data_IF_324917434670
#
_entry.id   IF_324917434670
#
_cell.length_a   1.000
_cell.length_b   1.000
_cell.length_c   1.000
_cell.angle_alpha   90.00
_cell.angle_beta   90.00
_cell.angle_gamma   90.00
#
_symmetry.space_group_name_H-M   'P 1'
#
loop_
_entity.id
_entity.type
_entity.pdbx_description
1 polymer ?
#
# COMPACT_ATOMS: atom_id res chain seq x y z
N UNK A 1 3.44 -19.00 9.28
CA UNK A 1 2.31 -18.14 9.19
C UNK A 1 1.47 -17.84 10.27
N UNK A 2 1.08 -16.74 10.81
CA UNK A 2 0.91 -16.24 12.06
C UNK A 2 -0.35 -17.04 12.81
N UNK A 3 -0.94 -17.80 12.01
CA UNK A 3 -2.51 -18.47 12.20
C UNK A 3 -2.99 -19.50 11.39
N UNK A 4 -1.79 -20.71 11.69
CA UNK A 4 -1.95 -22.02 11.01
C UNK A 4 -3.00 -22.72 11.20
N UNK A 5 -3.78 -22.30 12.36
CA UNK A 5 -4.71 -22.99 12.55
C UNK A 5 -6.12 -22.93 11.97
N UNK A 6 -6.11 -21.85 11.86
CA UNK A 6 -7.01 -20.79 10.83
C UNK A 6 -7.91 -21.90 8.89
N UNK A 7 -8.94 -21.66 9.00
CA UNK A 7 -9.45 -21.99 7.41
C UNK A 7 -9.50 -20.72 6.80
N UNK A 8 -9.96 -19.55 7.61
CA UNK A 8 -10.12 -18.31 6.97
C UNK A 8 -9.75 -17.15 7.68
N UNK A 9 -9.20 -16.04 7.39
CA UNK A 9 -9.13 -15.29 8.05
C UNK A 9 -10.29 -13.56 7.68
N UNK A 10 -11.02 -13.06 9.00
CA UNK A 10 -11.92 -11.93 8.98
C UNK A 10 -11.09 -10.53 9.15
N UNK A 11 -10.65 -9.69 8.64
CA UNK A 11 -10.93 -8.22 9.35
C UNK A 11 -12.06 -7.40 9.32
N UNK A 12 -12.38 -7.15 10.16
CA UNK A 12 -13.24 -6.04 10.37
C UNK A 12 -12.80 -4.62 10.60
N UNK A 13 -13.24 -3.76 9.68
CA UNK A 13 -12.55 -2.32 9.25
C UNK A 13 -12.40 -1.59 8.04
N UNK A 14 -11.34 -1.19 7.54
CA UNK A 14 -11.35 -0.59 6.14
C UNK A 14 -10.22 -1.21 5.37
N UNK A 15 -9.66 -0.88 4.21
CA UNK A 15 -8.41 -0.92 3.66
C UNK A 15 -7.42 -1.30 4.33
N UNK A 16 -7.22 -0.30 5.82
CA UNK A 16 -5.65 -0.63 6.31
C UNK A 16 -5.50 -1.56 7.10
N UNK A 17 -7.01 -1.70 7.70
CA UNK A 17 -6.89 -3.47 8.83
C UNK A 17 -6.85 -4.44 7.95
N UNK A 18 -7.15 -4.26 6.74
CA UNK A 18 -7.34 -5.36 5.51
C UNK A 18 -5.87 -5.83 5.51
N UNK A 19 -4.77 -4.73 4.99
CA UNK A 19 -3.67 -4.86 4.42
C UNK A 19 -2.75 -5.10 5.73
N UNK A 20 -3.03 -4.92 6.75
CA UNK A 20 -2.47 -5.65 8.11
C UNK A 20 -2.86 -6.87 8.61
N UNK A 21 -4.11 -7.30 8.15
CA UNK A 21 -4.67 -8.99 8.54
C UNK A 21 -3.89 -9.81 7.42
N UNK A 22 -3.36 -9.18 6.07
CA UNK A 22 -2.90 -9.68 5.04
C UNK A 22 -1.50 -9.96 5.17
N UNK A 23 -0.57 -8.56 5.45
CA UNK A 23 0.56 -9.14 6.02
C UNK A 23 1.08 -10.07 6.45
N UNK A 24 0.11 -10.76 7.92
CA UNK A 24 0.48 -11.93 8.43
C UNK A 24 0.19 -13.19 7.46
N UNK A 25 -0.44 -13.26 6.38
CA UNK A 25 -0.42 -14.35 5.77
C UNK A 25 0.54 -14.39 4.07
N UNK A 26 1.31 -15.34 4.43
CA UNK A 26 2.45 -15.34 3.18
C UNK A 26 2.24 -16.39 2.28
N UNK A 27 1.02 -17.31 2.42
CA UNK A 27 0.35 -18.42 1.72
C UNK A 27 -1.10 -18.42 0.82
N UNK A 28 -1.11 -18.60 -0.34
CA UNK A 28 -1.97 -17.98 -1.09
C UNK A 28 -3.54 -19.09 -0.77
N UNK A 29 -3.18 -19.88 0.26
CA UNK A 29 -4.15 -21.43 0.64
C UNK A 29 -5.66 -20.87 1.89
N UNK A 30 -4.78 -19.39 2.40
CA UNK A 30 -5.81 -19.15 3.57
C UNK A 30 -6.04 -18.11 3.26
N UNK A 31 -7.33 -17.86 3.14
CA UNK A 31 -8.48 -16.61 2.20
C UNK A 31 -8.21 -15.54 3.72
N UNK A 32 -8.53 -14.20 2.78
CA UNK A 32 -8.36 -12.80 3.69
C UNK A 32 -9.85 -12.41 3.32
N UNK A 33 -10.74 -12.02 4.20
CA UNK A 33 -12.24 -11.65 4.16
C UNK A 33 -12.37 -10.31 4.80
N UNK A 34 -12.15 -9.34 4.18
CA UNK A 34 -12.23 -7.65 4.14
C UNK A 34 -13.64 -7.68 4.97
N UNK A 35 -14.24 -7.19 6.01
CA UNK A 35 -15.11 -6.70 6.65
C UNK A 35 -15.49 -4.94 6.96
N UNK A 36 -16.25 -4.52 5.87
CA UNK A 36 -15.96 -2.94 5.83
C UNK A 36 -17.18 -2.54 6.99
N UNK A 37 -16.33 -2.09 8.47
CA UNK A 37 -17.20 -1.39 9.58
C UNK A 37 -17.48 0.04 9.14
N UNK A 38 -17.57 0.66 8.32
CA UNK A 38 -18.04 2.00 8.04
C UNK A 38 -19.35 1.88 6.83
N UNK A 39 -20.40 1.94 7.69
CA UNK A 39 -21.72 0.88 7.08
C UNK A 39 -22.09 2.19 6.27
N UNK A 40 -21.92 3.41 6.33
CA UNK A 40 -22.60 4.81 5.46
C UNK A 40 -21.36 5.10 4.17
N UNK A 41 -20.02 4.50 3.97
CA UNK A 41 -19.49 4.79 3.03
C UNK A 41 -19.07 6.06 3.07
N UNK A 42 -19.27 6.98 4.34
CA UNK A 42 -18.52 7.99 4.31
C UNK A 42 -17.40 8.48 4.43
N UNK A 43 -16.75 7.76 5.02
CA UNK A 43 -15.02 7.95 5.18
C UNK A 43 -14.31 6.72 4.69
N UNK A 44 -14.57 5.81 3.84
CA UNK A 44 -13.83 5.04 3.37
C UNK A 44 -14.51 3.85 2.64
N UNK A 45 -14.06 3.88 1.08
CA UNK A 45 -14.90 3.19 0.54
C UNK A 45 -14.61 1.65 0.40
N UNK A 46 -13.40 1.16 1.11
CA UNK A 46 -13.09 -0.11 1.14
C UNK A 46 -12.54 -1.01 -0.08
N UNK A 47 -11.80 -0.38 -1.13
CA UNK A 47 -11.31 -1.34 -2.20
C UNK A 47 -11.39 -2.60 -1.58
N UNK A 48 -10.74 -2.73 -0.61
CA UNK A 48 -10.10 -4.41 -0.49
C UNK A 48 -11.58 -5.28 0.56
N UNK A 49 -12.44 -4.33 0.59
CA UNK A 49 -12.90 -5.02 1.81
C UNK A 49 -14.57 -5.70 1.06
N UNK A 50 -15.49 -6.20 1.58
CA UNK A 50 -16.83 -6.61 0.95
C UNK A 50 -17.29 -6.14 1.43
N UNK A 51 -18.28 -5.56 0.82
CA UNK A 51 -19.69 -4.32 0.75
C UNK A 51 -18.97 -3.00 1.23
N UNK A 52 -19.71 -2.23 0.08
CA UNK A 52 -18.22 -1.32 0.08
C UNK A 52 -19.22 0.00 0.50
N UNK A 53 -20.45 -0.41 0.15
CA UNK A 53 -21.90 0.43 0.83
C UNK A 53 -22.29 -0.27 1.92
N UNK A 54 -23.41 0.12 2.67
CA UNK A 54 -24.86 -0.49 3.31
C UNK A 54 -24.06 -1.80 3.77
N UNK A 55 -22.67 -2.30 4.79
CA UNK A 55 -22.65 -3.56 4.93
C UNK A 55 -23.43 -3.27 6.28
N UNK A 56 -24.13 -2.94 6.95
CA UNK A 56 -24.76 -3.26 8.05
C UNK A 56 -26.09 -4.19 7.54
N UNK A 57 -26.72 -3.36 6.38
CA UNK A 57 -27.94 -4.51 6.09
C UNK A 57 -27.43 -5.56 4.97
N UNK A 58 -26.50 -5.79 4.18
CA UNK A 58 -26.07 -6.57 3.89
C UNK A 58 -25.58 -7.65 4.24
N UNK A 59 -24.59 -7.71 5.17
CA UNK A 59 -23.63 -8.20 5.72
C UNK A 59 -24.03 -9.75 6.18
N UNK A 60 -25.59 -10.04 6.68
CA UNK A 60 -25.92 -11.29 7.14
C UNK A 60 -26.44 -12.00 5.43
N UNK A 61 -26.70 -11.28 4.57
CA UNK A 61 -26.98 -11.91 3.38
C UNK A 61 -25.24 -12.61 2.22
N UNK A 62 -24.73 -11.82 2.69
CA UNK A 62 -22.81 -12.08 2.14
C UNK A 62 -22.81 -12.99 2.69
N UNK A 63 -22.63 -13.12 4.19
CA UNK A 63 -22.05 -14.04 4.77
C UNK A 63 -23.13 -15.34 5.22
N UNK A 64 -24.03 -15.22 4.56
CA UNK A 64 -24.97 -16.75 4.11
C UNK A 64 -24.36 -17.47 2.73
N UNK A 65 -24.16 -16.55 1.68
CA UNK A 65 -23.63 -16.67 0.59
C UNK A 65 -22.33 -17.28 0.93
N UNK A 66 -21.32 -16.41 1.54
CA UNK A 66 -19.56 -16.91 1.55
C UNK A 66 -20.19 -18.76 2.56
N UNK A 67 -20.83 -19.07 3.13
CA UNK A 67 -21.18 -20.33 4.23
C UNK A 67 -21.42 -21.13 2.87
N UNK A 68 -22.45 -20.54 2.12
CA UNK A 68 -23.54 -21.79 0.86
C UNK A 68 -22.11 -21.97 -0.49
N UNK A 69 -20.71 -21.47 -0.38
CA UNK A 69 -19.84 -21.57 -1.38
C UNK A 69 -20.28 -20.52 -2.43
N UNK A 70 -21.25 -19.08 -2.21
CA UNK A 70 -21.53 -18.46 -3.21
C UNK A 70 -21.06 -17.44 -3.14
N UNK A 71 -19.24 -17.04 -3.92
CA UNK A 71 -18.64 -16.66 -4.30
C UNK A 71 -17.70 -16.86 -4.65
N UNK A 72 -16.63 -16.14 -5.53
CA UNK A 72 -15.91 -15.69 -6.19
C UNK A 72 -14.22 -15.97 -6.09
N UNK A 73 -13.58 -16.45 -5.97
CA UNK A 73 -11.55 -16.28 -5.25
C UNK A 73 -11.52 -14.89 -6.63
N UNK A 74 -10.48 -14.21 -5.63
CA UNK A 74 -10.08 -12.89 -5.81
C UNK A 74 -8.67 -13.27 -5.64
N UNK A 75 -7.78 -13.14 -6.59
CA UNK A 75 -6.27 -13.70 -5.95
C UNK A 75 -5.64 -12.72 -6.66
N UNK A 76 -4.82 -11.49 -5.22
CA UNK A 76 -4.44 -10.73 -5.52
C UNK A 76 -2.93 -10.84 -5.95
N UNK A 77 -2.06 -9.87 -6.63
CA UNK A 77 -0.81 -9.86 -6.84
C UNK A 77 -0.15 -9.37 -5.08
N UNK A 78 1.22 -9.87 -4.95
CA UNK A 78 2.02 -9.03 -3.90
C UNK A 78 3.28 -8.99 -4.71
N UNK A 79 3.94 -7.71 -4.45
CA UNK A 79 5.26 -7.38 -4.48
C UNK A 79 5.99 -8.14 -3.01
N UNK A 80 7.29 -8.98 -3.97
CA UNK A 80 8.52 -9.51 -2.88
C UNK A 80 9.48 -8.81 -3.10
N UNK A 81 10.03 -8.34 -2.14
CA UNK A 81 11.06 -7.56 -2.02
C UNK A 81 12.25 -8.43 -1.60
N UNK A 82 13.87 -8.05 -2.17
CA UNK A 82 15.04 -8.99 -2.13
C UNK A 82 16.19 -7.28 -1.82
N UNK A 83 16.67 -7.69 -1.35
CA UNK A 83 17.76 -6.27 -0.99
C UNK A 83 19.04 -7.19 -0.94
N UNK A 84 19.89 -6.28 -2.46
CA UNK A 84 21.20 -7.09 -2.51
C UNK A 84 22.19 -5.86 -1.85
N UNK A 85 23.38 -6.12 -1.75
CA UNK A 85 24.91 -5.56 -1.12
C UNK A 85 25.28 -5.43 -0.13
N UNK A 86 25.63 -4.94 1.07
CA UNK A 86 26.32 -4.87 2.15
C UNK A 86 25.05 -4.09 2.82
N UNK A 87 23.79 -4.79 3.05
CA UNK A 87 23.21 -4.34 3.49
C UNK A 87 23.28 -4.15 5.30
N UNK A 88 23.96 -4.57 5.72
CA UNK A 88 24.60 -4.83 7.24
C UNK A 88 23.12 -5.94 7.81
N UNK A 89 23.04 -5.50 9.33
CA UNK A 89 21.94 -6.05 9.74
C UNK A 89 20.79 -4.98 10.16
N UNK A 90 19.78 -5.17 8.83
CA UNK A 90 18.50 -4.14 8.66
C UNK A 90 17.44 -4.93 9.19
N UNK A 91 17.27 -4.44 10.61
CA UNK A 91 15.85 -4.97 11.53
C UNK A 91 15.19 -3.76 10.72
N UNK A 92 14.03 -4.51 10.19
CA UNK A 92 12.51 -4.18 9.71
C UNK A 92 11.92 -3.06 10.75
N UNK A 93 11.23 -2.43 10.53
CA UNK A 93 10.80 -0.76 11.47
C UNK A 93 9.43 -0.81 11.02
N UNK A 94 9.00 -1.31 12.03
CA UNK A 94 7.44 -1.56 11.64
C UNK A 94 6.46 -0.24 12.09
N UNK A 95 6.25 0.85 11.47
CA UNK A 95 5.73 2.32 11.95
C UNK A 95 4.52 2.14 12.47
N UNK A 96 3.26 0.98 12.16
CA UNK A 96 1.98 0.80 13.04
C UNK A 96 2.01 -0.11 14.68
N UNK A 97 3.70 -0.37 14.52
CA UNK A 97 3.35 -1.03 16.04
C UNK A 97 4.23 0.22 17.02
N UNK A 98 4.80 1.09 16.59
CA UNK A 98 5.20 2.10 17.55
C UNK A 98 4.32 3.06 16.88
N UNK A 99 2.76 3.34 18.47
CA UNK A 99 2.49 4.25 19.01
C UNK A 99 3.79 5.38 18.42
N UNK A 100 3.23 6.21 18.04
CA UNK A 100 4.38 7.95 17.93
C UNK A 100 3.23 8.14 19.52
N UNK A 101 4.24 8.52 20.04
CA UNK A 101 3.91 9.39 21.33
C UNK A 101 3.29 10.68 21.02
N UNK A 102 2.01 10.77 20.39
CA UNK A 102 1.06 11.56 20.99
C UNK A 102 0.91 12.66 22.25
N UNK A 103 2.46 13.18 22.41
CA UNK A 103 2.41 14.04 23.99
C UNK A 103 1.61 14.70 24.00
N UNK A 104 0.68 15.47 24.88
CA UNK A 104 -0.73 16.32 24.88
C UNK A 104 0.40 17.65 24.66
N UNK A 105 -0.06 18.03 23.67
CA UNK A 105 0.21 19.93 23.08
C UNK A 105 0.60 21.35 23.73
N UNK A 106 1.13 20.27 25.23
CA UNK A 106 1.42 21.66 25.78
C UNK A 106 2.92 22.00 26.08
N UNK A 107 3.48 21.18 25.95
CA UNK A 107 5.24 21.94 25.66
C UNK A 107 6.14 21.06 24.88
N UNK A 108 5.70 22.28 23.54
CA UNK A 108 6.04 22.78 22.27
C UNK A 108 7.28 24.12 22.52
N UNK A 109 8.30 23.71 23.35
CA UNK A 109 9.65 24.78 23.07
C UNK A 109 10.63 24.33 23.99
N UNK A 110 11.66 23.77 23.70
CA UNK A 110 12.82 23.81 24.33
C UNK A 110 13.61 22.55 23.44
N UNK A 111 13.36 21.14 22.91
CA UNK A 111 14.22 20.17 22.74
C UNK A 111 15.15 20.17 21.15
N UNK A 112 15.29 21.66 20.47
CA UNK A 112 16.43 21.60 20.00
C UNK A 112 17.63 20.70 20.54
N UNK A 113 17.84 19.58 19.08
CA UNK A 113 19.38 19.18 19.22
C UNK A 113 19.75 18.39 20.23
N UNK A 114 19.80 17.18 20.20
CA UNK A 114 20.59 15.86 20.82
C UNK A 114 20.23 14.70 21.19
N UNK A 115 19.12 14.55 21.51
CA UNK A 115 18.48 13.15 22.06
C UNK A 115 17.14 12.32 21.82
N UNK A 116 17.47 12.18 20.08
CA UNK A 116 16.46 10.90 20.02
C UNK A 116 17.31 9.63 19.89
N UNK A 117 18.11 9.37 20.48
CA UNK A 117 19.16 8.18 20.20
C UNK A 117 18.71 7.49 21.77
N UNK A 118 18.95 8.48 22.39
CA UNK A 118 18.37 8.13 24.15
C UNK A 118 17.14 7.69 24.49
N UNK A 119 16.36 8.30 23.71
CA UNK A 119 14.78 7.87 24.19
C UNK A 119 14.57 6.28 23.53
N UNK A 120 14.93 6.07 21.92
CA UNK A 120 14.70 4.93 22.01
C UNK A 120 15.58 3.71 22.77
N UNK A 121 16.72 4.05 23.12
CA UNK A 121 17.24 3.17 23.99
C UNK A 121 16.37 2.99 25.69
N UNK A 122 15.44 4.11 25.75
CA UNK A 122 14.80 4.02 26.94
C UNK A 122 13.88 3.19 27.09
N UNK A 123 12.88 2.82 25.59
CA UNK A 123 11.54 2.46 25.54
C UNK A 123 11.66 0.63 25.31
N UNK A 124 13.15 0.25 25.43
CA UNK A 124 13.40 -1.34 25.26
C UNK A 124 13.33 -2.20 26.34
N UNK A 125 12.89 -1.16 27.61
CA UNK A 125 12.57 -1.90 28.74
C UNK A 125 11.33 -2.07 29.38
N UNK A 126 10.30 -2.04 28.60
CA UNK A 126 8.94 -2.00 29.88
C UNK A 126 7.60 -2.51 28.84
N UNK A 127 7.93 -3.64 27.79
CA UNK A 127 7.23 -4.30 27.01
C UNK A 127 7.45 -5.85 26.96
N UNK A 128 6.07 -6.73 27.77
CA UNK A 128 6.02 -8.21 27.95
C UNK A 128 6.29 -8.96 26.75
N UNK A 129 7.34 -9.95 26.61
CA UNK A 129 8.40 -10.50 25.68
C UNK A 129 7.11 -12.09 24.70
N UNK A 130 6.33 -12.45 25.19
CA UNK A 130 5.79 -13.62 24.88
C UNK A 130 4.99 -13.68 23.94
N UNK A 131 4.84 -13.10 23.09
CA UNK A 131 3.71 -12.73 21.48
C UNK A 131 4.65 -12.21 20.24
N UNK A 132 5.74 -11.27 20.61
CA UNK A 132 6.77 -10.45 20.01
C UNK A 132 7.94 -11.86 19.74
N UNK A 133 7.85 -12.65 20.67
CA UNK A 133 9.78 -13.47 20.87
C UNK A 133 9.02 -14.72 19.59
N UNK A 134 7.98 -14.79 19.51
CA UNK A 134 7.61 -15.90 17.93
C UNK A 134 7.40 -15.64 17.19
N UNK A 135 6.97 -14.73 16.93
CA UNK A 135 6.90 -14.15 15.39
C UNK A 135 8.48 -13.71 15.03
N UNK A 136 8.90 -12.99 15.81
CA UNK A 136 10.53 -12.39 15.49
C UNK A 136 11.43 -13.76 14.89
N UNK A 137 11.55 -14.76 15.80
CA UNK A 137 12.21 -16.39 15.72
C UNK A 137 11.52 -17.20 14.44
N UNK A 138 10.64 -16.63 14.00
CA UNK A 138 10.06 -17.33 12.60
C UNK A 138 10.36 -15.91 11.18
N UNK A 139 10.55 -15.24 11.51
CA UNK A 139 10.72 -13.98 10.74
C UNK A 139 12.16 -14.10 10.56
N UNK A 140 13.17 -14.24 11.53
CA UNK A 140 14.54 -14.58 11.42
C UNK A 140 14.95 -15.93 10.67
N UNK A 141 14.33 -17.28 10.61
CA UNK A 141 14.64 -18.20 10.39
C UNK A 141 14.16 -18.01 8.72
N UNK A 142 13.22 -17.50 8.37
CA UNK A 142 13.10 -17.25 6.96
C UNK A 142 14.22 -16.42 6.27
N UNK A 143 14.64 -15.63 7.72
CA UNK A 143 16.04 -14.31 6.20
C UNK A 143 17.20 -15.07 6.30
N UNK A 144 17.20 -16.36 7.05
CA UNK A 144 18.55 -17.36 7.19
C UNK A 144 18.62 -17.97 6.22
N UNK A 145 17.20 -18.19 5.83
CA UNK A 145 17.43 -19.71 4.64
C UNK A 145 17.09 -19.37 3.19
N UNK A 146 17.09 -17.90 2.87
CA UNK A 146 16.81 -17.70 1.63
C UNK A 146 17.51 -15.85 0.84
N UNK A 147 18.58 -15.35 1.59
CA UNK A 147 19.49 -14.24 2.05
C UNK A 147 18.92 -12.87 1.98
N UNK A 148 18.88 -12.13 2.20
CA UNK A 148 18.38 -10.95 1.92
C UNK A 148 17.07 -10.48 1.63
N UNK A 149 16.17 -11.72 1.97
CA UNK A 149 14.72 -11.05 1.22
C UNK A 149 14.30 -11.10 2.26
N UNK A 150 13.14 -9.85 2.29
CA UNK A 150 12.29 -8.70 3.62
C UNK A 150 10.90 -10.42 3.34
N UNK A 151 10.89 -10.11 4.54
CA UNK A 151 9.88 -11.25 5.23
C UNK A 151 8.17 -11.23 5.09
N UNK A 152 8.15 -9.57 4.65
CA UNK A 152 6.71 -9.14 4.35
C UNK A 152 6.56 -8.76 2.99
N UNK A 153 5.79 -8.97 2.53
CA UNK A 153 5.27 -9.04 1.07
C UNK A 153 4.35 -7.64 0.99
N UNK A 154 4.23 -6.92 0.34
CA UNK A 154 3.24 -5.68 -0.05
C UNK A 154 1.93 -6.10 -1.02
N UNK A 155 1.10 -5.88 0.02
CA UNK A 155 -0.25 -5.80 -0.96
C UNK A 155 -0.67 -5.17 -2.00
N UNK A 156 -0.64 -3.93 -1.61
CA UNK A 156 -0.51 -2.37 -2.44
C UNK A 156 0.68 -1.92 -3.21
N UNK A 157 1.26 -1.62 -2.42
CA UNK A 157 2.38 -0.74 -2.94
C UNK A 157 3.92 -0.80 -2.20
N UNK A 158 5.43 -0.71 -2.90
CA UNK A 158 6.78 -0.40 -2.17
C UNK A 158 6.78 0.88 -2.51
N UNK A 159 7.73 1.82 -1.63
CA UNK A 159 7.98 2.95 -1.74
C UNK A 159 9.70 2.83 -1.26
N UNK A 160 10.50 3.09 -2.16
CA UNK A 160 11.82 3.52 -2.50
C UNK A 160 12.41 4.78 -2.86
N UNK A 161 13.00 5.59 -1.46
CA UNK A 161 13.44 7.03 -1.64
C UNK A 161 14.38 6.90 -0.26
N UNK A 162 14.56 8.75 -0.03
CA UNK A 162 15.67 8.79 0.77
C UNK A 162 14.56 9.02 2.47
N UNK A 163 15.72 8.59 3.43
CA UNK A 163 15.23 8.73 4.51
C UNK A 163 14.85 10.48 5.03
N UNK A 164 15.45 11.34 4.25
CA UNK A 164 15.05 12.27 4.73
C UNK A 164 14.62 13.16 3.34
N UNK A 165 13.21 13.49 3.64
CA UNK A 165 12.41 14.12 2.46
C UNK A 165 12.84 15.64 1.90
N UNK A 166 14.08 16.11 2.45
CA UNK A 166 14.51 16.97 1.97
C UNK A 166 15.90 16.62 0.75
N UNK A 167 16.28 15.13 1.04
CA UNK A 167 16.90 15.05 0.05
C UNK A 167 16.43 13.92 -1.23
N UNK A 168 17.56 14.68 -2.25
CA UNK A 168 16.68 13.64 -3.30
C UNK A 168 17.42 12.73 -3.90
N UNK A 169 17.19 11.47 -4.21
CA UNK A 169 16.72 10.16 -4.71
C UNK A 169 17.65 9.99 -5.78
N UNK A 170 18.95 9.21 -5.82
CA UNK A 170 19.49 8.85 -7.02
C UNK A 170 19.19 7.95 -7.28
N UNK A 171 19.24 6.91 -8.52
CA UNK A 171 18.99 5.38 -8.41
C UNK A 171 18.92 5.04 -9.86
N UNK A 172 19.41 3.84 -10.05
CA UNK A 172 18.99 2.86 -11.84
C UNK A 172 17.68 2.18 -11.56
N UNK A 173 16.54 1.86 -12.62
CA UNK A 173 15.69 0.94 -13.02
C UNK A 173 16.14 0.56 -13.90
N UNK A 174 16.03 -1.13 -13.67
CA UNK A 174 16.24 -2.05 -14.47
C UNK A 174 14.72 -3.07 -14.78
N UNK A 175 14.12 -2.69 -15.65
CA UNK A 175 13.17 -4.34 -15.98
C UNK A 175 13.31 -5.29 -16.95
N UNK A 176 13.82 -6.33 -15.91
CA UNK A 176 13.74 -7.68 -16.81
C UNK A 176 15.16 -7.62 -16.69
N UNK A 177 15.44 -8.05 -18.42
CA UNK A 177 17.09 -7.74 -19.20
C UNK A 177 16.78 -6.50 -19.72
N UNK A 178 16.07 -5.03 -19.51
CA UNK A 178 16.18 -3.88 -20.47
C UNK A 178 17.34 -3.45 -19.77
N UNK A 179 18.32 -2.10 -20.67
CA UNK A 179 18.94 -1.40 -19.91
C UNK A 179 18.56 -0.75 -18.94
N UNK A 180 19.60 -0.44 -18.39
CA UNK A 180 19.51 0.60 -16.91
C UNK A 180 19.62 2.09 -17.23
N UNK A 181 18.61 2.52 -16.91
CA UNK A 181 18.11 4.17 -16.73
C UNK A 181 18.44 4.64 -15.24
N UNK A 182 19.05 5.94 -15.38
CA UNK A 182 19.02 6.51 -14.26
C UNK A 182 17.82 7.20 -14.22
N UNK A 183 18.12 7.48 -13.16
CA UNK A 183 16.74 8.66 -12.24
C UNK A 183 17.18 9.49 -11.02
N UNK A 184 16.13 10.43 -11.18
CA UNK A 184 16.68 11.86 -10.24
C UNK A 184 14.92 11.82 -9.76
N UNK A 185 14.57 11.37 -8.63
CA UNK A 185 13.38 12.02 -7.74
C UNK A 185 13.28 12.14 -6.72
N UNK A 186 12.05 12.64 -5.78
CA UNK A 186 12.13 12.11 -4.43
C UNK A 186 12.03 10.45 -3.89
N UNK A 187 11.45 9.95 -4.63
CA UNK A 187 12.22 8.08 -4.58
C UNK A 187 11.22 7.44 -6.31
N UNK A 188 10.67 6.53 -5.38
CA UNK A 188 10.13 5.40 -6.97
C UNK A 188 8.99 4.87 -6.21
N UNK A 189 7.69 4.55 -6.57
CA UNK A 189 6.48 3.95 -6.16
C UNK A 189 6.35 2.48 -7.30
N UNK A 190 6.05 1.56 -6.64
CA UNK A 190 6.21 0.22 -6.87
C UNK A 190 4.79 -0.39 -6.70
N UNK A 191 3.91 0.01 -7.47
CA UNK A 191 2.27 -0.83 -7.16
C UNK A 191 1.40 -1.72 -7.84
N UNK A 192 0.72 -2.32 -7.40
CA UNK A 192 0.43 -3.86 -8.05
C UNK A 192 -1.44 -3.82 -8.23
N UNK A 193 -1.93 -4.30 -8.53
CA UNK A 193 -3.13 -4.09 -9.34
C UNK A 193 -4.13 -3.72 -7.94
N UNK A 194 -3.88 -4.29 -6.88
CA UNK A 194 -4.68 -3.56 -5.43
C UNK A 194 -4.14 -2.26 -5.32
N UNK A 195 -3.04 -2.14 -5.85
CA UNK A 195 -2.48 -0.73 -5.16
C UNK A 195 -2.97 0.21 -5.99
N UNK A 196 -3.94 0.05 -6.77
CA UNK A 196 -3.63 1.17 -8.13
C UNK A 196 -4.81 1.99 -7.58
N UNK A 197 -5.82 1.49 -6.29
CA UNK A 197 -6.58 2.29 -6.08
C UNK A 197 -6.37 3.18 -4.73
N UNK A 198 -4.58 3.34 -4.20
CA UNK A 198 -3.94 3.53 -3.20
C UNK A 198 -3.63 4.89 -3.43
N UNK A 199 -2.41 5.33 -3.20
CA UNK A 199 -1.20 5.81 -3.64
C UNK A 199 -1.07 6.34 -4.83
N UNK A 200 -0.96 5.42 -5.75
CA UNK A 200 -0.85 5.33 -7.03
C UNK A 200 -1.71 6.62 -7.88
N UNK A 201 -3.10 6.15 -7.52
CA UNK A 201 -4.35 6.82 -7.82
C UNK A 201 -4.27 8.00 -7.54
N UNK A 202 -4.16 8.08 -6.11
CA UNK A 202 -4.26 9.68 -5.24
C UNK A 202 -3.25 10.94 -5.84
N UNK A 203 -2.13 9.98 -6.26
CA UNK A 203 -0.81 11.08 -6.74
C UNK A 203 -1.30 11.50 -8.32
N UNK A 204 -1.91 10.84 -8.84
CA UNK A 204 -2.11 10.72 -10.48
C UNK A 204 -3.63 11.46 -10.94
N UNK A 205 -4.04 10.67 -9.83
CA UNK A 205 -5.77 11.54 -10.37
C UNK A 205 -6.04 13.00 -10.70
N UNK A 206 -6.84 13.60 -10.98
CA UNK A 206 -6.98 14.74 -11.75
C UNK A 206 -8.64 14.85 -11.50
N UNK A 207 -8.77 16.61 -10.88
CA UNK A 207 -10.06 16.71 -10.32
C UNK A 207 -10.75 17.56 -11.77
N UNK A 208 -12.05 17.73 -11.53
CA UNK A 208 -12.98 18.74 -12.51
C UNK A 208 -12.07 20.26 -12.25
N UNK A 209 -11.53 20.81 -11.76
CA UNK A 209 -10.77 21.69 -11.63
C UNK A 209 -9.58 21.85 -12.62
N UNK A 210 -8.82 21.09 -12.58
CA UNK A 210 -7.37 20.49 -13.35
C UNK A 210 -8.09 20.48 -14.75
N UNK A 211 -9.24 19.91 -15.12
CA UNK A 211 -9.48 19.77 -16.68
C UNK A 211 -9.93 21.04 -17.04
N UNK A 212 -10.95 21.39 -16.39
CA UNK A 212 -11.19 23.28 -16.59
C UNK A 212 -10.15 23.64 -17.10
N UNK A 213 -8.96 23.83 -15.89
CA UNK A 213 -7.65 24.59 -16.61
C UNK A 213 -7.24 24.47 -17.50
N UNK A 214 -7.29 23.08 -17.94
CA UNK A 214 -6.29 22.38 -19.42
C UNK A 214 -7.38 22.84 -20.61
N UNK A 215 -8.74 22.65 -20.22
CA UNK A 215 -9.79 22.84 -20.92
C UNK A 215 -9.63 24.87 -21.67
N UNK A 216 -9.23 25.31 -20.80
CA UNK A 216 -9.02 26.69 -21.00
C UNK A 216 -8.05 27.18 -21.52
N UNK A 217 -6.62 26.74 -21.77
CA UNK A 217 -6.07 26.70 -21.83
C UNK A 217 -6.21 25.94 -23.42
N UNK A 218 -6.93 25.22 -23.75
CA UNK A 218 -6.74 24.47 -25.10
C UNK A 218 -7.73 25.78 -25.75
N UNK A 219 -8.98 25.77 -25.17
CA UNK A 219 -9.79 27.07 -25.68
C UNK A 219 -9.20 27.94 -26.52
N UNK A 220 -8.51 28.80 -25.64
CA UNK A 220 -7.14 29.69 -26.02
C UNK A 220 -6.77 29.28 -26.98
N UNK A 221 -5.64 28.88 -27.32
CA UNK A 221 -4.87 28.04 -28.36
C UNK A 221 -5.26 28.18 -29.40
N UNK A 222 -7.06 27.41 -29.69
CA UNK A 222 -7.72 27.03 -30.75
C UNK A 222 -8.59 27.97 -31.20
N UNK A 223 -8.90 28.79 -30.30
CA UNK A 223 -9.83 30.02 -30.53
C UNK A 223 -10.95 29.30 -30.32
N UNK A 224 -11.38 28.05 -29.61
CA UNK A 224 -12.73 27.94 -29.37
C UNK A 224 -13.22 27.91 -27.92
N UNK A 225 -14.08 29.06 -27.45
CA UNK A 225 -14.09 29.58 -26.42
C UNK A 225 -15.91 28.35 -25.53
N UNK A 226 -15.93 27.35 -25.95
CA UNK A 226 -17.10 26.80 -25.95
C UNK A 226 -17.02 25.23 -24.87
N UNK A 227 -15.34 25.07 -24.67
CA UNK A 227 -15.04 24.01 -23.80
C UNK A 227 -15.15 23.71 -22.78
N UNK A 228 -15.28 25.22 -22.07
CA UNK A 228 -14.69 25.71 -20.73
C UNK A 228 -16.24 25.32 -19.44
N UNK A 229 -17.11 25.62 -20.17
CA UNK A 229 -18.62 25.84 -19.72
C UNK A 229 -19.67 24.69 -18.99
N UNK A 230 -18.97 23.27 -20.43
CA UNK A 230 -19.43 21.96 -19.88
C UNK A 230 -18.54 21.49 -18.97
N UNK A 231 -19.78 21.76 -17.56
CA UNK A 231 -19.63 20.50 -16.30
C UNK A 231 -19.10 19.55 -17.00
N UNK A 232 -20.59 18.94 -17.61
CA UNK A 232 -20.58 17.37 -17.86
C UNK A 232 -19.43 16.73 -19.13
N UNK A 233 -19.24 17.74 -19.65
CA UNK A 233 -18.02 17.42 -20.51
C UNK A 233 -16.59 17.21 -19.39
N UNK A 234 -16.15 18.10 -18.42
CA UNK A 234 -15.63 18.40 -17.64
C UNK A 234 -15.35 16.94 -16.61
N UNK A 235 -16.47 16.38 -16.32
CA UNK A 235 -16.78 15.53 -15.32
C UNK A 235 -16.52 13.81 -16.67
N UNK A 236 -17.16 14.08 -17.16
CA UNK A 236 -16.69 13.11 -18.39
C UNK A 236 -15.44 12.57 -18.47
N UNK A 237 -14.66 13.55 -18.93
CA UNK A 237 -12.77 13.90 -19.21
C UNK A 237 -12.85 13.74 -18.19
N UNK A 238 -12.54 13.61 -16.78
CA UNK A 238 -11.98 13.30 -15.42
C UNK A 238 -12.27 12.17 -15.01
N UNK A 239 -13.36 11.64 -14.98
CA UNK A 239 -14.04 10.06 -15.44
C UNK A 239 -13.01 8.89 -15.52
N UNK A 240 -13.23 9.40 -17.03
CA UNK A 240 -12.23 8.55 -18.10
C UNK A 240 -11.48 8.83 -17.92
N UNK A 241 -10.73 9.45 -17.49
CA UNK A 241 -8.58 9.74 -17.09
C UNK A 241 -8.56 8.86 -16.04
N UNK A 242 -9.52 8.98 -14.80
CA UNK A 242 -9.13 8.73 -13.67
C UNK A 242 -9.74 7.00 -13.94
N UNK A 243 -10.71 6.70 -14.52
CA UNK A 243 -10.75 5.10 -14.51
C UNK A 243 -9.35 4.17 -15.33
N UNK A 244 -8.55 4.91 -16.03
CA UNK A 244 -7.36 5.02 -16.95
C UNK A 244 -6.24 4.24 -15.58
N UNK A 245 -6.24 5.50 -14.37
CA UNK A 245 -5.58 4.97 -13.37
C UNK A 245 -5.64 3.55 -12.42
N UNK A 246 -6.53 2.50 -12.83
CA UNK A 246 -7.08 1.12 -12.43
C UNK A 246 -6.55 0.64 -12.89
N UNK A 247 -5.64 -0.26 -12.77
CA UNK A 247 -5.63 -1.80 -12.80
C UNK A 247 -6.14 -2.88 -12.21
N UNK A 248 -5.87 -3.95 -12.65
CA UNK A 248 -7.36 -5.37 -12.03
C UNK A 248 -6.35 -6.08 -11.12
N UNK A 249 -6.77 -6.46 -10.06
CA UNK A 249 -5.90 -7.25 -9.13
C UNK A 249 -5.75 -8.76 -9.15
N UNK A 250 -6.32 -9.12 -10.31
CA UNK A 250 -6.31 -10.47 -10.58
C UNK A 250 -4.82 -10.89 -11.23
N UNK A 251 -4.73 -12.04 -11.00
CA UNK A 251 -3.13 -12.32 -11.58
C UNK A 251 -3.85 -13.44 -12.61
N UNK A 252 -3.82 -12.58 -14.10
CA UNK A 252 -3.43 -13.93 -15.41
C UNK A 252 -2.98 -14.09 -15.85
N UNK A 253 -1.64 -13.91 -15.27
CA UNK A 253 -0.39 -14.23 -16.26
C UNK A 253 0.50 -15.64 -15.68
N UNK A 254 0.78 -16.48 -17.15
CA UNK A 254 0.84 -17.50 -16.80
C UNK A 254 2.31 -17.35 -15.96
N UNK A 255 2.17 -18.35 -14.77
CA UNK A 255 3.27 -18.01 -13.18
C UNK A 255 4.72 -18.89 -14.35
N UNK A 256 5.16 -18.93 -15.39
CA UNK A 256 5.86 -19.38 -15.79
C UNK A 256 7.12 -18.12 -15.70
N UNK A 257 6.79 -17.25 -16.10
CA UNK A 257 7.64 -16.05 -15.94
C UNK A 257 7.14 -14.83 -15.05
N UNK A 258 7.81 -14.69 -13.73
CA UNK A 258 7.37 -13.32 -12.82
C UNK A 258 8.28 -12.14 -13.18
N UNK A 259 7.87 -10.88 -14.09
CA UNK A 259 8.50 -9.97 -14.03
C UNK A 259 9.34 -10.00 -12.78
N UNK A 260 11.07 -9.28 -12.91
CA UNK A 260 11.39 -8.21 -12.22
C UNK A 260 11.78 -7.10 -12.26
N UNK A 261 12.12 -6.27 -11.26
CA UNK A 261 12.37 -4.73 -11.21
C UNK A 261 13.62 -5.22 -10.03
N UNK A 262 14.89 -4.58 -10.98
CA UNK A 262 15.94 -4.26 -10.15
C UNK A 262 16.06 -2.59 -9.98
N UNK A 263 16.59 -2.32 -8.75
CA UNK A 263 16.68 -0.82 -8.39
C UNK A 263 18.13 -0.61 -7.81
N UNK A 264 18.72 -0.27 -8.00
CA UNK A 264 20.83 -0.28 -7.62
C UNK A 264 20.16 1.48 -7.25
N UNK A 265 20.78 1.77 -6.38
CA UNK A 265 20.51 2.94 -5.08
C UNK A 265 21.77 3.56 -4.71
N UNK A 266 22.53 5.17 -5.13
CA UNK A 266 23.98 4.97 -5.04
C UNK A 266 23.99 6.24 -3.92
#
# INVERSE_FOLDING_TARGET
AAVSWADAIFSAGGDGTFLHAASRILSAEKPVIGINTDPMGLNSEGHLCLLKKLSHEYFRDALKRLLAGDFRWLYRQRIRIRLEGDVGDIKPFYLHEEQLPFYNSKKQYDLITTDFLSLLLTFQRDFSPQYTTRTYTYLRNIAEEHGNVLSDLALNDVFIGESLSSRVSYYEIQYDDSEMVKQKSSGVIICTGSGSTSWYFNVNKVTDHCVSSILDIASKEIGCTTLTEDKSLIQRIRDIYNSRLLFTPDCKSDLSFLPWLFISCW
#
